data_IF_286903511947
#
_entry.id   IF_286903511947
#
_cell.length_a   1.000
_cell.length_b   1.000
_cell.length_c   1.000
_cell.angle_alpha   90.00
_cell.angle_beta   90.00
_cell.angle_gamma   90.00
#
_symmetry.space_group_name_H-M   'P 1'
#
loop_
_entity.id
_entity.type
_entity.pdbx_description
1 polymer ?
#
# COMPACT_ATOMS: atom_id res chain seq x y z
N UNK A 1 6.43 14.68 -18.62
CA UNK A 1 7.09 15.22 -18.81
C UNK A 1 8.38 14.21 -18.38
N UNK A 2 10.22 14.75 -18.81
CA UNK A 2 10.95 14.15 -18.34
C UNK A 2 11.79 15.30 -17.13
N UNK A 3 11.89 15.36 -15.90
CA UNK A 3 12.64 16.38 -15.33
C UNK A 3 14.44 15.61 -15.20
N UNK A 4 15.43 16.82 -16.29
CA UNK A 4 16.48 15.90 -15.73
C UNK A 4 16.93 16.30 -14.40
N UNK A 5 17.91 15.10 -13.89
CA UNK A 5 18.38 15.45 -12.65
C UNK A 5 19.74 14.74 -12.93
N UNK A 6 20.78 14.94 -11.54
CA UNK A 6 22.13 13.93 -11.71
C UNK A 6 21.73 13.65 -9.97
N UNK A 7 22.13 11.89 -10.85
CA UNK A 7 22.58 11.33 -8.85
C UNK A 7 23.87 11.29 -8.98
N UNK A 8 23.97 11.51 -7.48
CA UNK A 8 25.34 10.98 -6.69
C UNK A 8 25.31 9.67 -6.02
N UNK A 9 26.14 9.09 -6.66
CA UNK A 9 26.31 7.42 -5.32
C UNK A 9 27.22 7.80 -3.96
N UNK A 10 27.67 8.35 -3.58
CA UNK A 10 28.28 8.89 -2.25
C UNK A 10 28.41 10.23 -1.75
N UNK A 11 27.65 10.44 -0.30
CA UNK A 11 26.28 10.21 -0.24
C UNK A 11 25.19 10.40 -1.19
N UNK A 12 24.59 9.44 -1.22
CA UNK A 12 23.26 8.88 -2.32
C UNK A 12 22.44 10.19 -2.21
N UNK A 13 22.51 10.87 -3.10
CA UNK A 13 21.61 11.97 -3.44
C UNK A 13 21.05 12.69 -5.12
N UNK A 14 19.97 13.44 -4.91
CA UNK A 14 19.44 13.80 -6.52
C UNK A 14 19.61 15.75 -6.11
N UNK A 15 20.16 15.98 -7.63
CA UNK A 15 20.21 17.07 -7.66
C UNK A 15 19.89 17.68 -8.90
N UNK A 16 19.11 18.90 -9.15
CA UNK A 16 18.85 19.62 -10.57
C UNK A 16 20.04 20.33 -11.38
N UNK A 17 21.05 20.79 -10.81
CA UNK A 17 22.13 20.96 -11.06
C UNK A 17 23.57 20.06 -10.87
N UNK A 18 24.34 20.20 -11.88
CA UNK A 18 25.76 19.44 -11.62
C UNK A 18 26.58 19.71 -10.37
N UNK A 19 26.33 18.99 -9.69
CA UNK A 19 27.00 19.43 -8.13
C UNK A 19 28.76 19.42 -8.71
N UNK A 20 29.70 20.43 -8.77
CA UNK A 20 30.84 20.58 -9.00
C UNK A 20 31.63 20.28 -7.67
N UNK A 21 32.79 19.96 -8.05
CA UNK A 21 33.97 19.89 -7.13
C UNK A 21 33.71 18.08 -6.31
N UNK A 22 32.90 16.81 -6.99
CA UNK A 22 32.99 15.83 -6.27
C UNK A 22 33.51 14.92 -6.83
N UNK A 23 34.17 14.31 -5.99
CA UNK A 23 35.03 13.13 -6.61
C UNK A 23 33.72 12.13 -6.66
N UNK A 24 32.62 12.04 -6.06
CA UNK A 24 31.32 10.89 -6.34
C UNK A 24 31.16 10.50 -7.87
N UNK A 25 31.19 9.19 -7.88
CA UNK A 25 30.56 9.00 -9.54
C UNK A 25 28.99 9.47 -9.42
N UNK A 26 28.99 10.62 -11.06
CA UNK A 26 27.84 11.04 -10.97
C UNK A 26 26.91 10.48 -12.05
N UNK A 27 25.89 10.52 -12.48
CA UNK A 27 25.03 9.93 -13.34
C UNK A 27 24.12 11.21 -13.29
N UNK A 28 23.89 11.29 -14.80
CA UNK A 28 22.80 11.94 -15.52
C UNK A 28 22.03 11.20 -15.73
N UNK A 29 20.68 11.13 -14.96
CA UNK A 29 19.19 10.39 -15.16
C UNK A 29 17.52 11.63 -15.10
N UNK A 30 16.95 11.30 -15.22
CA UNK A 30 15.60 12.40 -15.17
C UNK A 30 14.26 11.35 -14.35
N UNK A 31 13.31 12.15 -14.01
CA UNK A 31 12.65 11.72 -13.20
C UNK A 31 10.95 12.07 -13.88
N UNK A 32 10.28 11.02 -14.06
CA UNK A 32 8.86 11.36 -14.56
C UNK A 32 7.51 10.89 -13.47
N UNK A 33 6.82 11.43 -13.57
CA UNK A 33 5.39 11.39 -12.56
C UNK A 33 4.88 10.01 -13.15
N UNK A 34 4.91 8.88 -12.04
CA UNK A 34 4.32 7.98 -12.18
C UNK A 34 2.68 7.95 -11.60
N UNK A 35 3.21 7.99 -10.40
CA UNK A 35 1.34 7.47 -9.93
C UNK A 35 1.89 8.48 -7.90
N UNK A 36 0.26 8.69 -7.75
CA UNK A 36 0.42 9.57 -6.33
C UNK A 36 -0.83 8.58 -5.60
N UNK A 37 -0.38 8.56 -3.96
CA UNK A 37 -1.33 7.83 -3.11
C UNK A 37 -2.03 9.47 -2.14
N UNK A 38 -2.81 8.71 -0.75
CA UNK A 38 -2.89 10.09 -0.24
C UNK A 38 -1.96 10.58 0.60
N UNK A 39 -0.61 9.77 0.25
CA UNK A 39 0.35 10.14 1.65
C UNK A 39 1.79 10.66 1.24
N UNK A 40 1.76 9.90 -0.56
CA UNK A 40 3.05 10.26 -1.27
C UNK A 40 2.67 11.16 -2.48
N UNK A 41 3.97 11.08 -3.27
CA UNK A 41 3.96 10.83 -4.72
C UNK A 41 5.26 10.00 -5.37
N UNK A 42 5.21 9.10 -6.43
CA UNK A 42 5.99 8.41 -7.17
C UNK A 42 6.45 8.75 -8.23
N UNK A 43 7.65 8.99 -9.01
CA UNK A 43 8.22 9.03 -9.88
C UNK A 43 9.08 7.51 -10.09
N UNK A 44 9.18 7.45 -11.66
CA UNK A 44 9.90 6.89 -12.32
C UNK A 44 11.24 7.22 -12.56
N UNK A 45 12.22 6.91 -12.53
CA UNK A 45 13.63 6.95 -12.71
C UNK A 45 14.15 7.02 -14.28
N UNK A 46 14.24 7.43 -14.94
CA UNK A 46 14.44 7.64 -16.46
C UNK A 46 15.92 7.40 -16.52
N UNK A 47 16.81 6.93 -17.38
CA UNK A 47 17.86 7.17 -17.93
C UNK A 47 18.24 7.47 -19.27
N UNK A 48 19.19 8.30 -20.06
CA UNK A 48 19.57 8.29 -20.90
C UNK A 48 20.02 7.19 -21.99
N UNK A 49 19.37 6.59 -23.10
CA UNK A 49 20.13 5.41 -23.96
C UNK A 49 21.36 5.23 -23.84
N UNK A 50 21.91 3.99 -23.75
CA UNK A 50 23.45 2.99 -23.78
C UNK A 50 24.23 3.96 -22.27
N UNK A 51 23.88 4.87 -21.65
CA UNK A 51 24.26 4.74 -20.36
C UNK A 51 24.54 4.19 -19.39
N UNK A 52 24.77 3.22 -18.18
CA UNK A 52 25.16 2.33 -17.28
C UNK A 52 23.99 3.11 -16.27
N UNK A 53 23.18 1.94 -15.93
CA UNK A 53 22.18 2.44 -14.81
C UNK A 53 23.06 2.26 -13.64
N UNK A 54 23.32 3.05 -12.73
CA UNK A 54 24.22 2.84 -10.83
C UNK A 54 22.93 1.66 -10.46
N UNK A 55 23.79 0.92 -9.91
CA UNK A 55 23.78 -0.38 -9.56
C UNK A 55 22.28 -0.17 -8.41
N UNK A 56 22.74 0.93 -7.68
CA UNK A 56 21.59 1.59 -6.83
C UNK A 56 19.95 1.92 -7.04
N UNK A 57 20.16 2.25 -8.43
CA UNK A 57 18.85 3.03 -9.39
C UNK A 57 18.60 1.77 -9.71
N UNK A 58 19.00 0.28 -9.83
CA UNK A 58 18.11 -0.38 -11.14
C UNK A 58 17.36 -0.87 -9.98
N UNK A 59 16.15 -0.86 -10.97
CA UNK A 59 14.47 -1.52 -10.24
C UNK A 59 13.89 -0.61 -9.22
N UNK A 60 14.61 0.48 -9.01
CA UNK A 60 13.80 1.37 -8.25
C UNK A 60 13.12 2.64 -8.28
N UNK A 61 11.87 2.72 -7.71
CA UNK A 61 11.19 4.45 -8.02
C UNK A 61 11.19 5.23 -6.80
N UNK A 62 11.21 6.30 -7.29
CA UNK A 62 11.75 7.61 -6.09
C UNK A 62 9.75 7.75 -5.48
N UNK A 63 10.38 7.73 -4.16
CA UNK A 63 9.31 8.24 -3.41
C UNK A 63 9.26 9.25 -2.56
N UNK A 64 8.40 9.91 -2.80
CA UNK A 64 8.65 11.55 -2.17
C UNK A 64 6.77 11.52 -1.09
N UNK A 65 6.90 12.10 0.08
CA UNK A 65 5.82 12.28 0.88
C UNK A 65 5.08 13.70 0.38
N UNK A 66 4.36 13.38 0.60
CA UNK A 66 3.39 15.10 0.17
C UNK A 66 3.18 15.95 1.31
N UNK A 67 3.24 17.32 1.15
CA UNK A 67 3.26 18.15 2.47
C UNK A 67 2.06 18.19 2.86
N UNK A 68 1.86 17.37 4.03
CA UNK A 68 0.58 17.22 5.00
C UNK A 68 0.91 17.39 5.84
N UNK A 69 0.50 17.70 7.28
CA UNK A 69 1.06 17.81 8.27
C UNK A 69 0.69 16.61 9.35
N UNK A 70 0.11 15.94 8.88
CA UNK A 70 0.08 14.51 9.20
C UNK A 70 0.71 13.39 8.30
N UNK A 71 1.54 13.61 7.62
CA UNK A 71 2.47 12.39 6.92
C UNK A 71 3.61 12.81 7.66
N UNK A 72 4.67 11.90 8.13
CA UNK A 72 6.06 11.61 8.98
C UNK A 72 6.65 11.51 8.07
N UNK A 73 8.26 12.27 7.84
CA UNK A 73 9.45 13.14 7.21
C UNK A 73 9.48 11.01 6.94
N UNK A 74 10.51 11.33 5.80
CA UNK A 74 10.79 10.00 5.14
C UNK A 74 11.84 9.35 5.83
N UNK A 75 12.51 9.35 6.97
CA UNK A 75 13.45 8.84 8.23
C UNK A 75 12.47 7.96 8.66
N UNK A 76 11.70 9.08 9.64
CA UNK A 76 10.66 8.76 10.44
C UNK A 76 10.23 7.04 9.31
N UNK A 77 9.32 7.38 8.54
CA UNK A 77 8.90 6.08 7.59
C UNK A 77 9.75 4.90 7.83
N UNK A 78 10.97 5.04 7.27
CA UNK A 78 12.01 4.06 7.34
C UNK A 78 12.29 3.37 8.32
N UNK A 79 13.00 4.49 9.83
CA UNK A 79 12.86 3.60 10.68
C UNK A 79 11.93 2.74 11.27
N UNK A 80 10.44 3.57 11.10
CA UNK A 80 9.87 2.84 11.79
C UNK A 80 8.99 1.21 11.15
N UNK A 81 9.61 1.29 9.76
CA UNK A 81 9.56 0.18 8.84
C UNK A 81 10.46 -0.65 9.31
N UNK A 82 11.90 -0.92 9.78
CA UNK A 82 12.54 -1.35 9.86
C UNK A 82 12.12 -2.02 11.63
N UNK A 83 11.84 -1.07 12.14
CA UNK A 83 11.96 -1.36 13.62
C UNK A 83 10.50 -2.14 14.41
N UNK A 84 9.19 -2.06 13.28
CA UNK A 84 8.15 -2.53 13.68
C UNK A 84 7.60 -4.29 12.16
N UNK A 85 8.23 -3.94 11.20
CA UNK A 85 7.50 -4.34 9.74
C UNK A 85 9.06 -5.37 9.17
N UNK A 86 9.91 -4.96 9.39
CA UNK A 86 10.59 -5.65 8.40
C UNK A 86 10.80 -6.78 9.38
N UNK A 87 10.91 -7.39 10.31
CA UNK A 87 11.16 -8.73 11.06
C UNK A 87 10.16 -9.68 11.30
N UNK A 88 9.07 -8.79 10.50
CA UNK A 88 7.57 -9.73 10.81
C UNK A 88 7.73 -10.36 9.37
N UNK A 89 8.27 -10.31 8.00
CA UNK A 89 8.38 -11.02 6.90
C UNK A 89 9.58 -11.32 6.50
N UNK A 90 9.99 -12.73 5.16
CA UNK A 90 11.27 -12.61 4.52
C UNK A 90 11.69 -11.32 4.04
N UNK A 91 12.42 -10.78 3.91
CA UNK A 91 13.10 -9.51 2.76
C UNK A 91 12.48 -9.36 1.51
N UNK A 92 12.78 -11.05 1.08
CA UNK A 92 12.27 -11.06 -0.39
C UNK A 92 11.12 -10.88 -0.62
N UNK A 93 10.21 -11.02 0.35
CA UNK A 93 8.58 -10.52 0.24
C UNK A 93 8.36 -9.18 0.69
N UNK A 94 9.71 -8.20 1.35
CA UNK A 94 9.24 -6.70 1.24
C UNK A 94 9.14 -5.65 0.13
N UNK A 95 8.70 -4.99 -0.09
CA UNK A 95 9.08 -3.81 -1.52
C UNK A 95 10.28 -2.83 -0.15
N UNK A 96 11.21 -3.09 -0.48
CA UNK A 96 12.52 -2.17 -0.15
C UNK A 96 12.86 -0.86 -0.17
N UNK A 97 13.14 -0.53 0.92
CA UNK A 97 13.50 1.22 0.78
C UNK A 97 14.49 1.52 1.18
N UNK A 98 15.34 2.69 0.69
CA UNK A 98 16.71 3.57 1.00
C UNK A 98 16.36 4.79 0.99
N UNK A 99 17.08 5.69 2.18
CA UNK A 99 17.02 6.85 2.25
C UNK A 99 18.48 7.21 1.27
N UNK A 100 17.33 8.64 0.76
CA UNK A 100 18.36 9.41 -0.24
C UNK A 100 18.37 10.69 -0.06
N UNK A 101 19.30 11.44 -0.48
CA UNK A 101 19.31 13.24 0.08
C UNK A 101 18.71 13.62 -1.15
N UNK A 102 17.73 14.46 -1.30
CA UNK A 102 17.36 15.49 -2.62
C UNK A 102 17.36 17.01 -2.49
N UNK A 103 17.64 18.01 -3.37
CA UNK A 103 18.25 18.97 -3.36
C UNK A 103 16.98 19.48 -3.29
N UNK A 104 16.88 20.82 -2.67
CA UNK A 104 15.72 21.78 -3.00
C UNK A 104 15.02 22.02 -4.22
N UNK A 105 16.16 22.07 -5.42
CA UNK A 105 16.48 22.49 -6.55
C UNK A 105 15.05 21.69 -7.72
N UNK A 106 15.55 20.10 -7.06
CA UNK A 106 14.80 19.03 -7.60
C UNK A 106 12.91 19.07 -7.07
N UNK A 107 13.09 19.54 -5.55
CA UNK A 107 11.75 19.66 -5.30
C UNK A 107 10.86 20.79 -5.98
N UNK A 108 11.55 21.77 -6.28
CA UNK A 108 10.89 23.23 -6.67
C UNK A 108 10.57 22.38 -8.04
N UNK A 109 11.36 21.60 -8.78
CA UNK A 109 11.04 21.41 -10.34
C UNK A 109 10.00 20.78 -10.36
N UNK A 110 9.69 19.86 -9.42
CA UNK A 110 8.90 18.17 -9.24
C UNK A 110 7.45 19.36 -8.72
N UNK A 111 7.77 20.19 -8.11
CA UNK A 111 5.99 20.78 -7.48
C UNK A 111 5.73 21.94 -8.55
N UNK A 112 6.70 22.54 -9.91
CA UNK A 112 6.51 23.14 -11.29
C UNK A 112 5.96 22.00 -11.66
N UNK A 113 5.96 21.18 -11.99
CA UNK A 113 5.05 20.34 -13.25
C UNK A 113 4.09 19.22 -12.32
N UNK A 114 3.57 19.25 -10.93
CA UNK A 114 2.85 19.08 -10.34
C UNK A 114 2.01 19.79 -10.08
N UNK A 115 2.23 21.24 -10.50
CA UNK A 115 0.95 22.39 -10.90
C UNK A 115 0.97 22.83 -11.69
N UNK A 116 1.49 22.14 -13.06
CA UNK A 116 1.14 21.70 -14.13
C UNK A 116 0.43 21.04 -14.73
N UNK A 117 0.47 19.88 -14.26
CA UNK A 117 -0.44 18.26 -14.47
C UNK A 117 -1.97 18.76 -13.85
N UNK A 118 -2.90 18.37 -14.93
CA UNK A 118 -4.14 18.09 -14.61
C UNK A 118 -4.59 16.74 -13.72
N UNK A 119 -4.30 16.55 -12.45
CA UNK A 119 -4.38 16.14 -11.37
C UNK A 119 -5.85 15.78 -10.66
N UNK A 120 -6.88 14.70 -10.61
CA UNK A 120 -8.26 14.73 -9.75
C UNK A 120 -8.32 15.97 -8.88
N UNK A 121 -9.17 16.94 -8.80
CA UNK A 121 -9.51 18.14 -8.14
C UNK A 121 -8.83 17.50 -6.62
N UNK A 122 -9.45 16.75 -6.24
CA UNK A 122 -9.51 16.40 -4.75
C UNK A 122 -7.20 16.32 -4.16
N UNK A 123 -6.92 16.24 -5.24
CA UNK A 123 -5.72 15.78 -5.11
C UNK A 123 -4.49 17.56 -5.94
N UNK A 124 -5.28 18.22 -6.58
CA UNK A 124 -4.83 19.27 -7.40
C UNK A 124 -3.82 20.19 -6.51
N UNK A 125 -4.42 20.26 -4.76
CA UNK A 125 -3.61 20.84 -4.62
C UNK A 125 -2.45 20.36 -3.22
N UNK A 126 -2.35 19.08 -3.16
CA UNK A 126 -1.18 17.88 -2.69
C UNK A 126 0.71 18.63 -3.79
N UNK A 127 1.29 18.95 -2.68
CA UNK A 127 2.49 19.49 -3.55
C UNK A 127 3.61 18.40 -1.91
N UNK A 128 5.56 18.46 -2.65
CA UNK A 128 5.77 18.57 -1.76
C UNK A 128 6.47 19.14 -1.01
N UNK A 129 6.94 18.90 0.13
CA UNK A 129 7.84 19.40 1.36
C UNK A 129 8.36 21.08 0.36
N UNK A 130 9.34 21.85 0.58
CA UNK A 130 9.71 22.66 0.33
C UNK A 130 11.54 22.38 0.99
N UNK A 131 11.62 21.69 2.12
CA UNK A 131 12.51 21.47 3.20
C UNK A 131 12.76 20.34 3.86
N UNK A 132 12.10 19.03 3.36
CA UNK A 132 12.59 18.15 3.62
C UNK A 132 13.24 17.23 2.54
N UNK A 133 14.30 17.77 2.75
CA UNK A 133 15.70 17.06 1.71
C UNK A 133 15.77 15.58 1.56
N UNK A 134 14.76 14.82 1.83
CA UNK A 134 15.21 13.11 2.20
C UNK A 134 13.70 12.66 1.65
N UNK A 135 14.68 11.42 0.61
CA UNK A 135 13.11 10.40 -0.44
C UNK A 135 13.88 9.24 -0.26
N UNK A 136 12.66 8.57 -0.32
CA UNK A 136 13.06 6.89 -0.40
C UNK A 136 13.37 6.58 -2.26
N UNK A 137 14.01 5.70 -1.82
CA UNK A 137 14.24 4.77 -3.43
C UNK A 137 13.16 3.75 -2.90
N UNK A 138 12.79 3.18 -3.36
CA UNK A 138 11.76 2.02 -3.14
C UNK A 138 11.85 0.85 -4.26
N UNK A 139 11.53 -0.12 -4.33
CA UNK A 139 11.61 -1.62 -5.17
C UNK A 139 10.40 -1.21 -6.08
N UNK A 140 11.24 -1.37 -7.48
CA UNK A 140 10.08 -0.93 -8.72
C UNK A 140 9.28 -2.40 -8.82
N UNK A 141 7.79 -2.39 -8.32
CA UNK A 141 7.13 -3.19 -8.72
C UNK A 141 5.66 -3.41 -10.08
N UNK A 142 6.39 -2.06 -10.61
CA UNK A 142 5.70 -1.70 -11.71
C UNK A 142 5.75 -2.89 -13.21
N UNK A 143 4.96 -2.53 -14.20
CA UNK A 143 5.08 -3.33 -15.55
C UNK A 143 5.93 -2.67 -16.49
N UNK A 144 6.73 -3.03 -16.83
CA UNK A 144 7.27 -2.89 -18.71
C UNK A 144 5.94 -2.48 -19.66
N UNK A 145 6.27 -1.53 -19.92
CA UNK A 145 4.80 -0.78 -21.04
C UNK A 145 5.09 -1.19 -22.45
N UNK A 146 6.77 -1.75 -22.91
CA UNK A 146 6.89 -1.96 -24.22
C UNK A 146 6.59 -3.36 -24.74
N UNK A 147 6.30 -2.82 -26.31
CA UNK A 147 5.65 -3.57 -26.72
C UNK A 147 5.68 -5.06 -27.23
N UNK A 148 5.23 -6.27 -26.81
CA UNK A 148 5.72 -7.65 -27.02
C UNK A 148 6.32 -8.29 -25.74
N UNK A 149 6.25 -7.15 -24.59
CA UNK A 149 7.26 -8.06 -22.97
C UNK A 149 5.04 -8.36 -22.46
N UNK A 150 5.72 -10.02 -21.88
CA UNK A 150 4.54 -10.54 -21.22
C UNK A 150 4.44 -10.52 -20.08
N UNK A 151 4.07 -9.14 -19.53
CA UNK A 151 4.27 -8.96 -17.97
C UNK A 151 2.45 -8.40 -17.34
N UNK A 152 1.93 -8.91 -16.01
CA UNK A 152 0.92 -8.69 -15.38
C UNK A 152 1.00 -8.19 -13.91
N UNK A 153 0.68 -7.69 -13.47
CA UNK A 153 0.89 -7.36 -11.79
C UNK A 153 -0.77 -6.81 -11.80
N UNK A 154 -1.26 -7.90 -10.10
CA UNK A 154 -2.16 -7.50 -9.55
C UNK A 154 -1.27 -7.02 -8.28
N UNK A 155 -2.40 -6.06 -8.01
CA UNK A 155 -2.26 -5.37 -6.86
C UNK A 155 -3.19 -5.67 -5.61
N UNK A 156 -3.23 -6.36 -5.30
CA UNK A 156 -3.99 -6.94 -3.59
C UNK A 156 -4.20 -6.29 -2.42
N UNK A 157 -4.75 -5.66 -2.33
CA UNK A 157 -4.72 -5.09 -0.62
C UNK A 157 -5.48 -6.65 0.02
N UNK A 158 -4.73 -7.40 1.05
CA UNK A 158 -5.84 -8.57 2.03
C UNK A 158 -6.67 -8.12 2.97
N UNK A 159 -6.46 -6.75 3.35
CA UNK A 159 -7.41 -6.71 4.42
C UNK A 159 -7.70 -7.10 5.56
N UNK A 160 -8.31 -7.19 6.48
CA UNK A 160 -8.74 -7.84 7.38
C UNK A 160 -8.62 -9.52 6.84
N UNK A 161 -7.65 -9.98 7.66
CA UNK A 161 -7.71 -11.59 7.25
C UNK A 161 -8.35 -12.41 8.30
N UNK A 162 -8.83 -12.27 9.79
CA UNK A 162 -9.28 -12.30 10.76
C UNK A 162 -11.01 -11.31 10.40
N UNK A 163 -11.80 -11.83 11.43
CA UNK A 163 -12.72 -11.23 11.38
C UNK A 163 -12.61 -9.76 12.92
N UNK A 164 -12.84 -8.89 12.66
CA UNK A 164 -13.10 -7.92 13.70
C UNK A 164 -13.22 -8.68 14.58
N UNK A 165 -12.47 -8.57 16.46
CA UNK A 165 -12.84 -8.87 17.20
C UNK A 165 -13.96 -8.40 17.85
N UNK A 166 -14.70 -6.59 17.19
CA UNK A 166 -15.59 -6.14 17.60
C UNK A 166 -16.65 -6.56 16.97
N UNK A 167 -16.73 -7.46 15.93
CA UNK A 167 -17.85 -8.04 15.26
C UNK A 167 -18.49 -8.62 16.20
N UNK A 168 -20.12 -8.67 15.54
CA UNK A 168 -21.08 -9.30 16.65
C UNK A 168 -21.15 -11.05 16.70
N UNK A 169 -21.50 -11.89 17.46
CA UNK A 169 -21.03 -13.13 17.11
C UNK A 169 -21.66 -13.79 16.05
N UNK A 170 -22.90 -13.37 15.63
CA UNK A 170 -23.84 -14.06 14.82
C UNK A 170 -23.92 -12.90 13.76
N UNK A 171 -22.54 -12.26 12.65
CA UNK A 171 -22.27 -11.45 11.72
C UNK A 171 -22.14 -12.53 10.76
N UNK A 172 -22.73 -12.05 9.52
CA UNK A 172 -22.81 -12.18 8.10
C UNK A 172 -22.34 -11.71 7.39
N UNK A 173 -21.43 -10.55 7.57
CA UNK A 173 -20.38 -9.92 6.83
C UNK A 173 -19.02 -10.10 7.85
N UNK A 174 -18.01 -10.06 7.17
CA UNK A 174 -17.06 -9.87 7.91
C UNK A 174 -16.62 -8.36 7.87
N UNK A 175 -15.65 -7.90 8.60
CA UNK A 175 -15.57 -6.31 8.48
C UNK A 175 -15.54 -5.59 7.53
N UNK A 176 -14.19 -6.27 6.43
CA UNK A 176 -14.16 -5.66 5.04
C UNK A 176 -15.54 -5.60 4.29
N UNK A 177 -15.92 -6.69 4.13
CA UNK A 177 -17.49 -6.50 3.42
C UNK A 177 -18.91 -5.84 4.04
N UNK A 178 -18.77 -5.43 5.78
CA UNK A 178 -19.40 -4.89 5.96
C UNK A 178 -18.90 -3.60 5.92
N UNK A 179 -17.76 -3.00 5.55
CA UNK A 179 -17.57 -1.75 4.86
C UNK A 179 -17.82 -1.17 3.68
N UNK A 180 -17.80 -2.52 2.74
CA UNK A 180 -18.18 -2.28 1.75
C UNK A 180 -19.65 -1.84 1.41
N UNK A 181 -20.62 -2.93 2.36
CA UNK A 181 -21.87 -2.52 1.78
C UNK A 181 -21.84 -1.36 2.36
N UNK A 182 -21.76 -0.92 3.77
CA UNK A 182 -21.87 0.66 4.16
C UNK A 182 -20.99 1.63 3.55
N UNK A 183 -20.09 1.51 2.53
CA UNK A 183 -19.78 2.69 1.63
C UNK A 183 -20.69 2.70 0.54
N UNK A 184 -21.08 1.39 -0.15
CA UNK A 184 -21.97 1.43 -0.72
C UNK A 184 -23.41 1.92 -0.94
N UNK A 185 -23.99 2.00 0.34
CA UNK A 185 -25.43 2.67 0.85
C UNK A 185 -25.18 3.95 0.91
N UNK A 186 -23.78 4.41 0.93
CA UNK A 186 -23.48 5.97 1.33
C UNK A 186 -23.62 6.47 -0.60
N UNK A 187 -23.25 5.30 -1.11
CA UNK A 187 -23.03 5.90 -2.27
C UNK A 187 -21.26 5.67 -2.84
N UNK A 188 -20.58 5.30 -2.17
CA UNK A 188 -19.19 5.36 -2.45
C UNK A 188 -18.79 3.87 -2.81
N UNK A 189 -17.58 4.04 -3.39
CA UNK A 189 -16.95 3.20 -3.74
C UNK A 189 -15.56 3.34 -4.22
N UNK A 190 -14.61 2.62 -3.80
CA UNK A 190 -13.23 2.75 -3.87
C UNK A 190 -12.63 1.57 -5.01
N UNK A 191 -11.41 1.57 -5.07
CA UNK A 191 -11.17 0.79 -6.19
C UNK A 191 -10.75 -0.74 -5.38
N UNK A 192 -10.36 -1.25 -4.38
CA UNK A 192 -10.37 -2.06 -3.52
C UNK A 192 -12.08 -2.39 -3.65
N UNK A 193 -13.39 -2.14 -2.95
CA UNK A 193 -14.63 -2.30 -2.94
C UNK A 193 -14.69 -3.11 -4.68
N UNK A 194 -14.42 -2.53 -5.44
CA UNK A 194 -14.92 -3.23 -6.75
C UNK A 194 -13.94 -4.45 -7.17
N UNK A 195 -12.81 -5.01 -6.61
CA UNK A 195 -12.20 -6.05 -6.54
C UNK A 195 -13.11 -7.34 -5.80
N UNK A 196 -14.31 -6.85 -5.10
CA UNK A 196 -14.96 -8.06 -4.97
C UNK A 196 -14.40 -9.18 -4.07
N UNK A 197 -13.35 -9.39 -3.31
CA UNK A 197 -13.34 -10.50 -2.85
C UNK A 197 -12.81 -10.34 -1.20
N UNK A 198 -13.70 -11.32 -0.37
CA UNK A 198 -13.74 -11.69 1.03
C UNK A 198 -12.29 -11.71 1.19
N UNK A 199 -11.96 -11.15 2.00
CA UNK A 199 -10.78 -11.44 2.90
C UNK A 199 -10.76 -13.02 3.81
N UNK A 200 -11.68 -13.52 4.39
CA UNK A 200 -11.90 -14.36 5.24
C UNK A 200 -11.80 -15.44 3.90
N UNK A 201 -12.96 -15.71 2.96
CA UNK A 201 -12.65 -16.72 1.92
C UNK A 201 -11.33 -16.82 1.08
N UNK A 202 -10.41 -15.89 1.34
CA UNK A 202 -9.05 -16.09 0.78
C UNK A 202 -7.92 -16.87 1.58
N UNK A 203 -8.60 -16.80 3.19
CA UNK A 203 -7.72 -17.23 4.22
C UNK A 203 -8.58 -19.03 3.89
N UNK A 204 -9.54 -19.29 3.70
CA UNK A 204 -10.59 -20.49 4.07
C UNK A 204 -9.81 -21.19 3.96
N UNK A 205 -9.77 -22.56 4.66
CA UNK A 205 -9.37 -23.74 4.70
C UNK A 205 -10.17 -24.26 3.50
N UNK A 206 -11.79 -24.07 3.17
CA UNK A 206 -12.28 -24.65 2.04
C UNK A 206 -11.60 -23.94 0.63
N UNK A 207 -10.82 -25.44 0.06
CA UNK A 207 -10.21 -24.77 -0.97
C UNK A 207 -11.23 -24.35 -2.37
N UNK A 208 -12.56 -24.35 -2.19
CA UNK A 208 -12.97 -23.89 -3.51
C UNK A 208 -13.52 -22.53 -3.02
N UNK A 209 -13.77 -22.34 -1.57
CA UNK A 209 -14.21 -20.45 -1.34
C UNK A 209 -12.73 -20.09 -1.08
N UNK A 210 -11.56 -20.46 -1.18
CA UNK A 210 -10.33 -19.66 -1.92
C UNK A 210 -9.97 -19.59 -3.10
N UNK A 211 -10.59 -20.68 -3.65
CA UNK A 211 -9.69 -20.62 -5.27
C UNK A 211 -11.31 -19.23 -6.39
N UNK A 212 -12.57 -19.67 -5.23
CA UNK A 212 -13.50 -18.28 -5.86
C UNK A 212 -13.03 -17.15 -5.12
N UNK A 213 -12.49 -16.85 -3.96
CA UNK A 213 -11.46 -15.55 -3.74
C UNK A 213 -10.60 -15.19 -4.38
N UNK A 214 -9.69 -15.89 -4.92
CA UNK A 214 -8.32 -15.87 -5.68
C UNK A 214 -9.03 -15.60 -7.33
N UNK A 215 -10.05 -16.25 -7.76
CA UNK A 215 -10.60 -15.98 -9.37
C UNK A 215 -11.35 -14.74 -9.36
N UNK A 216 -11.94 -14.00 -8.37
CA UNK A 216 -12.11 -12.48 -7.95
C UNK A 216 -11.44 -11.79 -8.15
N UNK A 217 -10.02 -11.70 -7.94
CA UNK A 217 -9.03 -10.57 -8.10
C UNK A 217 -8.10 -10.35 -9.14
N UNK A 218 -7.86 -11.82 -10.09
CA UNK A 218 -7.28 -12.26 -11.51
C UNK A 218 -7.66 -13.29 -12.16
N UNK A 219 -7.67 -12.62 -13.54
CA UNK A 219 -7.27 -13.46 -14.47
C UNK A 219 -6.49 -14.43 -15.06
N UNK A 220 -4.91 -14.43 -14.43
CA UNK A 220 -3.84 -14.53 -14.54
C UNK A 220 -3.49 -15.96 -14.20
N UNK A 221 -3.94 -17.30 -14.70
CA UNK A 221 -3.60 -18.40 -14.31
C UNK A 221 -2.33 -18.47 -13.46
N UNK A 222 -0.86 -18.25 -13.50
CA UNK A 222 0.22 -18.35 -12.83
C UNK A 222 0.18 -17.18 -11.86
N UNK A 223 -0.69 -16.03 -11.64
CA UNK A 223 -0.79 -15.80 -10.42
C UNK A 223 -2.03 -16.17 -9.28
N UNK A 224 -2.49 -17.05 -9.85
CA UNK A 224 -4.04 -17.83 -9.22
C UNK A 224 -3.26 -18.71 -8.72
N UNK A 225 -2.31 -19.56 -9.37
CA UNK A 225 -1.49 -20.74 -8.78
C UNK A 225 -0.48 -20.10 -7.70
N UNK A 226 -0.27 -19.08 -7.85
CA UNK A 226 0.81 -18.65 -6.71
C UNK A 226 0.40 -18.39 -5.69
N UNK A 227 -1.09 -17.97 -5.57
CA UNK A 227 -1.93 -17.28 -4.90
C UNK A 227 -2.41 -18.47 -4.01
N UNK A 228 -2.54 -19.57 -4.68
CA UNK A 228 -3.46 -20.60 -3.96
C UNK A 228 -2.13 -21.52 -3.64
N UNK A 229 -0.54 -21.40 -3.57
CA UNK A 229 0.25 -22.06 -3.43
C UNK A 229 0.54 -21.92 -2.00
N UNK A 230 1.58 -22.77 -1.42
CA UNK A 230 1.89 -22.83 0.32
C UNK A 230 2.75 -21.03 0.16
N UNK A 231 3.97 -20.83 -0.82
CA UNK A 231 4.11 -19.36 -0.88
C UNK A 231 3.63 -18.30 -0.05
N UNK A 232 2.49 -18.12 -1.24
CA UNK A 232 1.71 -17.14 -0.56
C UNK A 232 0.73 -17.27 0.36
N UNK A 233 0.34 -18.71 1.02
CA UNK A 233 -0.73 -18.99 1.58
C UNK A 233 0.20 -18.61 3.18
N UNK A 234 1.69 -19.17 3.06
CA UNK A 234 2.60 -18.72 4.32
C UNK A 234 2.45 -17.22 4.57
N UNK A 235 2.74 -16.56 3.63
CA UNK A 235 3.16 -15.24 3.46
C UNK A 235 1.77 -14.64 4.62
N UNK A 236 0.58 -15.05 3.76
CA UNK A 236 -1.17 -14.94 4.51
C UNK A 236 -1.29 -14.93 6.07
N UNK A 237 -0.69 -16.54 6.05
CA UNK A 237 -0.97 -16.66 7.41
C UNK A 237 -0.27 -15.79 8.43
N UNK A 238 1.20 -15.63 7.88
CA UNK A 238 2.04 -14.70 8.63
C UNK A 238 1.18 -13.02 9.37
N UNK A 239 1.06 -12.53 8.18
CA UNK A 239 0.15 -11.20 7.94
C UNK A 239 -1.32 -11.35 8.74
N UNK A 240 -1.85 -12.36 8.64
CA UNK A 240 -3.45 -12.69 9.58
C UNK A 240 -2.53 -12.91 10.86
N UNK A 241 -1.52 -13.42 11.46
CA UNK A 241 -0.90 -13.87 13.17
C UNK A 241 -0.48 -12.65 13.20
N UNK A 242 0.12 -11.55 12.94
CA UNK A 242 0.63 -10.34 13.09
C UNK A 242 -0.54 -9.10 13.37
N UNK A 243 -1.31 -9.09 12.56
CA UNK A 243 -2.94 -8.48 12.50
C UNK A 243 -3.01 -8.98 13.98
N UNK A 244 -3.59 -9.93 14.46
CA UNK A 244 -4.55 -10.99 15.29
C UNK A 244 -3.67 -10.28 16.82
N UNK A 245 -2.37 -10.46 16.88
CA UNK A 245 -1.61 -10.69 17.73
C UNK A 245 -1.20 -9.37 18.53
N UNK A 246 -1.60 -8.12 17.68
CA UNK A 246 -1.33 -6.97 17.75
C UNK A 246 -2.48 -5.79 17.98
N UNK A 247 -3.78 -6.81 17.97
CA UNK A 247 -4.99 -6.41 17.98
C UNK A 247 -5.86 -7.41 18.47
N UNK A 248 -5.76 -7.88 19.29
CA UNK A 248 -6.74 -9.02 20.11
C UNK A 248 -8.11 -8.54 20.59
N UNK A 249 -8.12 -7.72 21.02
CA UNK A 249 -9.04 -7.39 21.81
C UNK A 249 -9.96 -6.14 20.67
N UNK A 250 -9.68 -6.13 19.72
CA UNK A 250 -10.27 -5.21 18.68
C UNK A 250 -10.16 -3.67 18.81
N UNK A 251 -10.47 -2.51 17.95
CA UNK A 251 -10.46 -1.68 17.91
C UNK A 251 -11.41 -0.71 18.80
N UNK A 252 -12.22 -1.01 19.63
CA UNK A 252 -13.12 -0.07 20.58
C UNK A 252 -12.33 -0.86 22.12
N UNK A 253 -11.47 -2.13 21.90
CA UNK A 253 -10.80 -2.16 23.15
C UNK A 253 -9.66 -1.50 23.35
N UNK A 254 -9.26 -0.76 22.86
CA UNK A 254 -7.52 -0.26 22.58
C UNK A 254 -8.30 1.12 23.96
N UNK A 255 -7.60 1.00 24.84
CA UNK A 255 -7.57 2.79 25.84
C UNK A 255 -6.83 3.42 25.96
N UNK A 256 -6.45 4.45 26.27
CA UNK A 256 -5.63 5.30 26.19
C UNK A 256 -3.97 5.17 26.74
N UNK A 257 -3.85 3.95 26.73
CA UNK A 257 -1.94 3.80 26.60
C UNK A 257 -1.48 3.53 25.54
N UNK A 258 -0.46 4.08 25.85
CA UNK A 258 0.82 4.42 24.70
C UNK A 258 1.01 2.86 23.87
N UNK A 259 1.36 1.81 24.37
CA UNK A 259 1.26 0.41 23.98
C UNK A 259 0.09 0.30 23.33
N UNK A 260 -1.21 -0.32 23.91
CA UNK A 260 -1.98 -0.61 23.19
C UNK A 260 -2.39 0.22 22.12
N UNK A 261 -2.24 1.80 21.73
CA UNK A 261 -2.14 2.66 20.51
C UNK A 261 -1.50 2.35 19.80
N UNK A 262 -0.14 2.20 20.16
CA UNK A 262 1.12 1.74 18.84
C UNK A 262 0.34 0.36 18.65
N UNK A 263 0.09 -0.68 19.18
CA UNK A 263 0.15 -1.75 18.66
C UNK A 263 -1.64 -1.89 17.69
N UNK A 264 -2.17 -1.36 18.18
CA UNK A 264 -3.54 -0.79 16.93
C UNK A 264 -3.18 -0.68 15.61
N UNK A 265 -2.15 0.79 15.48
CA UNK A 265 -1.53 1.77 14.89
C UNK A 265 -0.44 0.36 13.71
N UNK A 266 -0.08 -0.29 14.42
CA UNK A 266 0.58 -1.47 13.57
C UNK A 266 -0.09 -2.02 13.12
N UNK A 267 -1.16 -2.81 13.54
CA UNK A 267 -2.12 -3.57 13.14
C UNK A 267 -2.86 -2.83 12.26
N UNK A 268 -3.46 -1.70 12.23
CA UNK A 268 -4.14 -1.27 11.18
C UNK A 268 -3.05 -1.15 9.72
N UNK A 269 -2.07 -0.78 9.71
CA UNK A 269 -0.70 -0.56 8.89
C UNK A 269 -0.95 -1.88 7.93
N UNK A 270 -0.66 -3.51 9.00
CA UNK A 270 -1.09 -4.23 8.27
C UNK A 270 -2.46 -4.49 7.46
N UNK A 271 -3.04 -4.03 7.99
CA UNK A 271 -4.29 -4.54 7.31
C UNK A 271 -4.81 -3.31 6.03
N UNK A 272 -3.96 -2.48 5.63
CA UNK A 272 -4.00 -1.50 4.81
C UNK A 272 -2.42 -1.24 3.54
N UNK A 273 -1.76 -2.11 4.06
CA UNK A 273 -1.17 -2.34 3.32
C UNK A 273 -1.44 -3.40 2.10
N UNK A 274 -0.23 -3.15 0.59
CA UNK A 274 -0.63 -3.94 -0.52
C UNK A 274 0.54 -5.46 -0.16
N UNK A 275 -0.42 -6.13 -1.28
CA UNK A 275 0.82 -7.23 -1.70
C UNK A 275 0.63 -7.23 -3.57
N UNK A 276 1.50 -7.06 -3.69
CA UNK A 276 2.22 -7.30 -5.39
C UNK A 276 2.73 -8.52 -5.61
N UNK A 277 1.95 -8.51 -6.82
CA UNK A 277 2.49 -9.97 -7.30
C UNK A 277 2.68 -9.61 -9.05
N UNK A 278 3.91 -9.71 -9.12
CA UNK A 278 4.03 -9.31 -10.76
C UNK A 278 4.63 -10.93 -11.49
N UNK A 279 4.24 -11.02 -12.50
CA UNK A 279 4.40 -11.91 -13.28
C UNK A 279 5.08 -11.73 -14.77
N UNK A 280 6.32 -11.72 -14.82
CA UNK A 280 7.33 -11.99 -15.88
C UNK A 280 7.28 -13.27 -16.65
N UNK A 281 6.93 -13.31 -17.85
CA UNK A 281 6.77 -14.53 -18.67
C UNK A 281 6.24 -15.63 -17.39
N UNK A 282 6.85 -16.88 -16.85
CA UNK A 282 6.72 -17.80 -15.90
C UNK A 282 7.31 -17.68 -15.05
N UNK A 283 8.27 -16.10 -14.30
CA UNK A 283 8.75 -16.01 -13.25
C UNK A 283 7.29 -15.32 -12.48
N UNK A 284 7.35 -15.95 -11.42
CA UNK A 284 6.50 -15.03 -10.21
C UNK A 284 7.62 -13.77 -9.28
N UNK A 285 7.26 -12.73 -9.04
CA UNK A 285 7.73 -11.32 -8.31
C UNK A 285 6.50 -11.31 -7.04
N UNK A 286 6.55 -11.53 -5.39
CA UNK A 286 5.89 -11.13 -4.60
C UNK A 286 5.92 -10.43 -3.61
N UNK A 287 5.56 -9.34 -3.42
CA UNK A 287 6.01 -8.41 -2.53
C UNK A 287 4.95 -8.26 -1.49
N UNK A 288 5.27 -7.68 0.18
CA UNK A 288 3.90 -6.48 0.76
C UNK A 288 4.82 -5.09 0.30
N UNK A 289 3.58 -4.14 0.55
CA UNK A 289 4.22 -2.32 0.32
C UNK A 289 3.07 -1.75 1.19
N UNK A 290 3.27 -0.75 1.04
CA UNK A 290 2.40 0.40 1.60
C UNK A 290 2.47 0.46 3.12
N UNK A 291 3.43 0.24 3.77
CA UNK A 291 4.17 -0.60 5.20
C UNK A 291 4.03 0.90 6.08
N UNK A 292 3.83 1.96 5.77
CA UNK A 292 3.88 3.25 6.34
C UNK A 292 3.07 3.17 7.62
N UNK A 293 3.49 3.33 9.11
CA UNK A 293 3.10 3.35 10.40
C UNK A 293 1.77 4.22 10.42
N UNK A 294 0.79 3.73 10.43
CA UNK A 294 -0.48 4.89 10.58
C UNK A 294 0.11 5.60 12.19
N UNK A 295 -0.67 6.83 12.24
CA UNK A 295 -0.72 7.45 13.44
C UNK A 295 -1.60 7.45 14.42
N UNK A 296 -1.62 7.67 15.93
CA UNK A 296 -2.97 7.76 16.73
C UNK A 296 -4.15 8.50 16.74
N UNK A 297 -3.72 10.14 16.16
CA UNK A 297 -4.72 10.37 15.83
C UNK A 297 -5.96 9.51 14.69
N UNK A 298 -5.67 9.02 14.30
CA UNK A 298 -6.62 8.04 13.53
C UNK A 298 -7.62 6.94 14.51
N UNK A 299 -7.46 6.55 15.39
CA UNK A 299 -7.47 5.94 16.36
C UNK A 299 -9.69 6.22 16.98
N UNK A 300 -9.48 7.85 16.89
CA UNK A 300 -11.22 8.02 17.14
C UNK A 300 -11.39 7.86 15.73
N UNK A 301 -11.36 7.86 14.42
CA UNK A 301 -11.94 7.41 13.36
C UNK A 301 -12.11 6.22 13.32
N UNK A 302 -11.36 5.17 13.72
CA UNK A 302 -11.08 3.86 13.57
C UNK A 302 -12.16 3.43 14.17
N UNK A 303 -12.36 4.03 15.65
CA UNK A 303 -13.83 3.47 16.61
C UNK A 303 -14.91 3.96 16.52
N UNK A 304 -14.77 5.30 15.57
CA UNK A 304 -15.79 5.55 15.16
C UNK A 304 -16.58 4.93 13.47
N UNK A 305 -15.49 4.69 13.04
CA UNK A 305 -16.03 3.26 11.82
C UNK A 305 -16.72 1.84 12.69
N UNK A 306 -15.89 1.35 13.53
CA UNK A 306 -16.39 0.48 14.04
C UNK A 306 -17.46 0.52 14.46
N UNK A 307 -17.99 1.34 15.53
CA UNK A 307 -19.20 1.67 16.15
C UNK A 307 -20.39 1.75 14.82
N UNK A 308 -20.08 2.39 14.05
CA UNK A 308 -20.87 2.73 12.18
C UNK A 308 -21.31 1.62 11.83
N UNK A 309 -20.35 0.53 11.90
CA UNK A 309 -20.66 -0.25 11.29
C UNK A 309 -21.22 -1.79 12.00
N UNK A 310 -21.59 -1.51 13.31
CA UNK A 310 -22.02 -2.25 14.11
C UNK A 310 -23.74 -1.73 14.54
N UNK A 311 -23.53 -0.76 15.14
CA UNK A 311 -24.27 0.28 15.41
C UNK A 311 -25.71 -0.07 13.75
N UNK A 312 -24.92 0.39 12.97
CA UNK A 312 -25.82 0.44 11.88
C UNK A 312 -26.15 -1.07 11.05
N UNK A 313 -26.19 -1.96 11.88
CA UNK A 313 -26.13 -4.12 11.32
C UNK A 313 -25.54 -3.49 9.87
N UNK A 314 -24.47 -3.18 9.75
CA UNK A 314 -23.62 -3.55 8.35
C UNK A 314 -23.26 -5.05 8.70
N UNK A 315 -22.85 -5.47 9.89
CA UNK A 315 -22.24 -6.52 9.76
C UNK A 315 -23.19 -8.01 9.90
N UNK A 316 -24.43 -7.61 10.47
CA UNK A 316 -26.10 -8.53 10.77
C UNK A 316 -26.65 -8.50 9.74
N UNK A 317 -26.59 -7.83 8.43
CA UNK A 317 -27.49 -7.32 6.92
C UNK A 317 -28.77 -7.13 7.97
N UNK A 318 -29.01 -5.91 8.71
CA UNK A 318 -29.67 -5.43 9.60
C UNK A 318 -29.78 -4.03 9.31
N UNK A 319 -28.90 -3.36 8.16
CA UNK A 319 -29.14 -2.21 7.93
C UNK A 319 -30.36 -1.57 7.40
N UNK A 320 -30.86 -0.36 7.49
CA UNK A 320 -31.99 0.17 6.88
C UNK A 320 -32.02 -0.40 5.19
N UNK A 321 -33.47 -0.86 5.13
CA UNK A 321 -34.17 -1.55 3.76
C UNK A 321 -33.77 -0.69 2.31
N UNK A 322 -33.63 0.86 2.78
CA UNK A 322 -32.93 1.39 1.29
C UNK A 322 -31.66 1.59 1.04
N UNK A 323 -30.87 0.58 2.04
CA UNK A 323 -29.45 0.85 2.26
C UNK A 323 -29.03 -1.23 1.88
N UNK A 324 -29.88 -2.02 1.77
CA UNK A 324 -29.65 -3.13 1.71
C UNK A 324 -29.54 -3.56 0.78
N UNK A 325 -28.30 -4.56 0.08
CA UNK A 325 -27.96 -4.95 -0.75
C UNK A 325 -27.61 -6.51 -0.61
N UNK A 326 -27.94 -7.66 -1.55
CA UNK A 326 -27.92 -9.00 -1.35
C UNK A 326 -26.26 -9.22 -1.32
N UNK A 327 -25.45 -9.52 0.01
CA UNK A 327 -24.39 -10.24 0.25
C UNK A 327 -24.73 -11.52 -0.41
N UNK A 328 -23.29 -11.68 -1.74
CA UNK A 328 -22.74 -12.65 -2.57
C UNK A 328 -21.57 -13.24 -2.15
N UNK A 329 -20.62 -12.08 -1.69
CA UNK A 329 -19.29 -12.30 -1.53
C UNK A 329 -18.36 -12.67 -0.53
N UNK A 330 -19.30 -11.98 0.61
CA UNK A 330 -19.00 -12.29 2.00
C UNK A 330 -18.92 -14.46 2.56
N UNK A 331 -17.99 -14.97 3.04
CA UNK A 331 -17.46 -15.88 3.35
C UNK A 331 -18.39 -16.20 4.26
N UNK A 332 -18.78 -15.28 5.27
CA UNK A 332 -19.79 -15.34 6.51
C UNK A 332 -21.35 -15.40 5.90
N UNK A 333 -21.67 -15.43 4.97
CA UNK A 333 -23.23 -14.48 4.56
C UNK A 333 -23.70 -16.33 3.94
N UNK A 334 -22.98 -16.93 3.57
CA UNK A 334 -22.73 -18.44 3.49
C UNK A 334 -23.44 -19.61 4.44
N UNK A 335 -23.22 -18.83 5.53
CA UNK A 335 -23.67 -19.63 6.91
C UNK A 335 -24.96 -19.48 7.76
#
# INVERSE_FOLDING_TARGET
MVIPVFYLEDPPSLHAIEPTGTASPLTRCGLTYLNEGGANFVFRIVHPPCTPIPHRLQNRLLRIRKDLPHIQSAEFQLEAFYQHFHGLFPEKHLVQHELIAIDQSVLALLNTELQAMDRPSHRAQDFLPEEDLKALLMTDMTVCTDEGVDEVLLQLKPKWLAQSPDAPGHAKRCRTCALRACRAGRNVRTATDRQGSCPLALMSEVAEERRNAVESVTDDPAIREYLLGEVSQGLLRRLKHAQMSLDSGGVLSVGDDEQGSLNLCKAMTLRDCSLFVRRLKSTIEAKLGDLDLKQPEKIKKWKKVERDLIDGGWYTNTEQKRFWMQEEVCQLSRQ
#
